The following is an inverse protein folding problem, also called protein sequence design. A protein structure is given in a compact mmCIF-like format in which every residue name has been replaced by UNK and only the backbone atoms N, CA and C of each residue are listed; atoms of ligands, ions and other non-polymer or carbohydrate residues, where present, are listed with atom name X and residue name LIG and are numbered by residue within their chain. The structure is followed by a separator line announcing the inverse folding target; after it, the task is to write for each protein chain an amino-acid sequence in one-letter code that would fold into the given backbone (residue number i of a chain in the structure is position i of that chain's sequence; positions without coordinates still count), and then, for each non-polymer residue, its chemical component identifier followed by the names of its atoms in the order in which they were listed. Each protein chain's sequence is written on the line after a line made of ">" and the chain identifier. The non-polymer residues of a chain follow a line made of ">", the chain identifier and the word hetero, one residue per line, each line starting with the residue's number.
data_IF_220313390484
#
_entry.id   IF_220313390484
#
_cell.length_a   1.000
_cell.length_b   1.000
_cell.length_c   1.000
_cell.angle_alpha   90.00
_cell.angle_beta   90.00
_cell.angle_gamma   90.00
#
_symmetry.space_group_name_H-M   'P 1'
#
loop_
_entity.id
_entity.type
_entity.pdbx_description
1 polymer ?
#
# COMPACT_ATOMS: atom_id res chain seq x y z
N UNK A 1 0.20 -0.71 -9.21
CA UNK A 1 0.24 0.80 -8.89
C UNK A 1 1.19 1.73 -9.06
N UNK A 2 1.12 2.99 -9.05
CA UNK A 2 1.09 4.25 -9.51
C UNK A 2 1.15 4.59 -10.84
N UNK A 3 0.23 4.37 -11.65
CA UNK A 3 -0.20 4.19 -13.43
C UNK A 3 -0.04 5.61 -13.26
N UNK A 4 -0.62 6.77 -12.51
CA UNK A 4 -0.52 8.66 -12.79
C UNK A 4 0.51 8.88 -12.71
N UNK A 5 1.73 8.73 -11.50
CA UNK A 5 2.67 9.31 -10.94
C UNK A 5 4.07 8.93 -11.82
N UNK A 6 3.49 7.66 -12.64
CA UNK A 6 4.91 7.70 -13.68
C UNK A 6 3.83 7.32 -15.00
N UNK A 7 3.27 8.47 -15.60
CA UNK A 7 2.50 9.29 -16.81
C UNK A 7 3.51 9.55 -17.22
N UNK A 8 4.17 10.56 -16.72
CA UNK A 8 4.94 11.62 -17.41
C UNK A 8 6.78 11.26 -16.84
N UNK A 9 7.67 11.25 -17.76
CA UNK A 9 9.32 11.23 -17.83
C UNK A 9 9.70 12.15 -16.22
N UNK A 10 10.98 11.77 -15.96
CA UNK A 10 11.32 13.11 -14.92
C UNK A 10 12.02 13.74 -15.53
N UNK A 11 12.04 14.93 -14.86
CA UNK A 11 11.58 15.30 -13.60
C UNK A 11 10.12 15.52 -12.90
N UNK A 12 8.81 15.01 -13.83
CA UNK A 12 7.87 15.04 -14.17
C UNK A 12 7.17 14.21 -13.30
N UNK A 13 7.63 13.24 -13.70
CA UNK A 13 6.97 11.95 -13.18
C UNK A 13 7.96 10.51 -12.64
N UNK A 14 7.68 9.70 -11.91
CA UNK A 14 8.40 8.66 -11.20
C UNK A 14 8.85 7.77 -12.24
N UNK A 15 10.49 7.73 -12.57
CA UNK A 15 10.76 7.21 -13.36
C UNK A 15 11.02 5.91 -12.95
N UNK A 16 11.05 4.51 -13.85
CA UNK A 16 11.49 3.36 -13.79
C UNK A 16 13.17 2.98 -13.83
N UNK A 17 13.44 2.45 -12.64
CA UNK A 17 14.53 1.96 -12.54
C UNK A 17 14.85 0.58 -11.73
N UNK A 18 15.03 -0.25 -12.59
CA UNK A 18 15.24 -2.02 -12.62
C UNK A 18 15.91 -2.26 -11.12
N UNK A 19 17.23 -1.58 -10.49
CA UNK A 19 18.14 -1.96 -9.53
C UNK A 19 16.93 -0.54 -8.31
N UNK A 20 16.58 -0.18 -8.34
CA UNK A 20 15.54 0.89 -7.24
C UNK A 20 14.84 -0.21 -6.67
N UNK A 21 14.40 0.10 -5.29
CA UNK A 21 13.69 -0.60 -4.67
C UNK A 21 12.80 0.54 -3.07
N UNK A 22 11.51 0.78 -3.45
CA UNK A 22 11.22 1.96 -2.32
C UNK A 22 10.19 1.02 -1.42
N UNK A 23 9.93 1.62 -0.72
CA UNK A 23 9.26 1.30 0.25
C UNK A 23 8.21 3.06 0.66
N UNK A 24 6.97 2.60 0.54
CA UNK A 24 5.88 3.35 0.07
C UNK A 24 4.58 2.75 1.82
N UNK A 25 4.42 3.81 2.32
CA UNK A 25 2.93 4.01 3.36
C UNK A 25 2.10 4.32 2.85
N UNK A 26 1.03 3.90 3.17
CA UNK A 26 -0.64 4.32 2.09
C UNK A 26 -1.19 4.16 3.48
N UNK A 27 -1.53 5.74 3.29
CA UNK A 27 -2.77 6.22 4.94
C UNK A 27 -4.12 6.24 4.09
N UNK A 28 -4.94 5.45 4.89
CA UNK A 28 -6.53 4.87 4.25
C UNK A 28 -7.28 5.14 5.60
N UNK A 29 -8.63 6.07 5.07
CA UNK A 29 -9.67 6.47 6.11
C UNK A 29 -10.79 5.19 5.33
N UNK A 30 -11.22 4.83 6.45
CA UNK A 30 -12.48 3.71 6.46
C UNK A 30 -13.91 4.72 5.81
N UNK A 31 -14.51 4.84 5.00
CA UNK A 31 -15.98 4.96 4.92
C UNK A 31 -17.15 3.80 4.60
N UNK A 32 -18.12 4.14 5.39
CA UNK A 32 -19.14 3.27 5.05
C UNK A 32 -20.12 3.89 4.02
N UNK A 33 -20.06 2.69 3.01
CA UNK A 33 -20.87 3.04 2.16
C UNK A 33 -22.10 1.84 2.15
N UNK A 34 -23.42 2.97 1.39
CA UNK A 34 -24.86 1.80 1.45
C UNK A 34 -24.70 1.24 0.55
N UNK A 35 -25.09 -0.15 0.67
CA UNK A 35 -25.49 -1.23 -0.84
C UNK A 35 -26.17 -0.34 -1.30
N UNK A 36 -26.26 -0.85 -2.66
CA UNK A 36 -27.05 -0.51 -4.11
C UNK A 36 -28.84 0.02 -3.43
N UNK A 37 -29.67 0.52 -4.02
CA UNK A 37 -30.63 0.60 -2.99
C UNK A 37 -31.79 0.16 -4.08
N UNK A 38 -31.23 -0.99 -5.65
CA UNK A 38 -32.14 -2.70 -5.94
C UNK A 38 -32.44 -3.70 -5.23
N UNK A 39 -31.57 -3.82 -3.53
CA UNK A 39 -31.83 -4.69 -3.10
C UNK A 39 -32.92 -4.55 -1.47
N UNK A 40 -33.68 -4.18 -1.69
CA UNK A 40 -34.39 -3.39 -0.67
C UNK A 40 -34.59 -4.39 0.84
N UNK A 41 -34.04 -5.47 0.98
CA UNK A 41 -34.40 -6.36 2.04
C UNK A 41 -32.94 -6.52 3.29
N UNK A 42 -32.14 -5.58 3.05
CA UNK A 42 -30.88 -5.01 3.61
C UNK A 42 -30.43 -4.16 3.90
N UNK A 43 -30.19 -3.22 4.45
CA UNK A 43 -29.83 -2.19 5.43
C UNK A 43 -28.50 -2.51 5.69
N UNK A 44 -27.66 -2.93 4.48
CA UNK A 44 -26.24 -3.23 4.02
C UNK A 44 -25.11 -2.06 3.99
N UNK A 45 -23.92 -1.99 5.09
CA UNK A 45 -23.22 -0.67 4.76
C UNK A 45 -22.12 -1.87 4.58
N UNK A 46 -21.17 -1.27 3.22
CA UNK A 46 -19.84 -1.66 3.19
C UNK A 46 -18.43 -1.06 3.72
N UNK A 47 -17.85 -1.40 4.31
CA UNK A 47 -16.68 -0.68 4.33
C UNK A 47 -15.74 -0.33 2.44
N UNK A 48 -15.46 0.95 2.28
CA UNK A 48 -14.89 1.38 1.48
C UNK A 48 -13.58 1.90 1.86
N UNK A 49 -12.36 1.17 1.59
CA UNK A 49 -10.84 2.19 1.82
C UNK A 49 -11.11 3.50 1.11
N UNK A 50 -10.52 4.28 1.70
CA UNK A 50 -10.48 5.91 0.78
C UNK A 50 -8.85 5.83 1.25
N UNK A 51 -8.11 6.54 -0.18
CA UNK A 51 -6.67 6.55 0.04
C UNK A 51 -6.56 7.97 0.47
N UNK A 52 -5.75 8.40 1.41
CA UNK A 52 -5.66 9.90 1.79
C UNK A 52 -4.06 10.39 1.41
N UNK A 53 -2.84 9.73 1.33
CA UNK A 53 -1.69 10.03 1.44
C UNK A 53 -0.85 8.82 1.08
N UNK A 54 0.39 8.96 0.42
CA UNK A 54 1.19 7.98 -0.02
C UNK A 54 2.73 8.15 0.24
N UNK A 55 3.31 8.07 1.25
CA UNK A 55 4.38 8.37 1.98
C UNK A 55 5.73 7.74 1.58
N UNK A 56 6.71 8.39 0.54
CA UNK A 56 8.08 7.82 0.52
C UNK A 56 8.74 7.73 1.84
N UNK A 57 9.68 6.60 2.41
CA UNK A 57 10.33 6.28 3.57
C UNK A 57 9.61 6.91 4.71
N UNK A 58 8.76 6.26 4.86
CA UNK A 58 7.82 6.53 5.92
C UNK A 58 8.33 5.85 7.94
N UNK A 59 7.48 6.55 8.41
CA UNK A 59 8.38 6.36 9.53
C UNK A 59 8.06 4.84 10.37
N UNK A 60 8.86 3.93 10.48
CA UNK A 60 8.43 2.38 10.66
C UNK A 60 8.67 2.22 12.24
N UNK A 61 8.79 3.35 13.02
CA UNK A 61 9.22 2.73 14.73
C UNK A 61 7.85 1.99 15.73
N UNK A 62 6.86 2.28 15.03
CA UNK A 62 5.58 2.15 15.29
C UNK A 62 5.38 0.31 14.86
N UNK A 63 6.12 0.28 13.67
CA UNK A 63 5.82 -0.99 13.49
C UNK A 63 6.81 -2.03 13.59
N UNK A 64 8.22 -1.69 13.93
CA UNK A 64 8.88 -2.24 14.42
C UNK A 64 8.87 -2.61 16.49
N UNK A 65 8.12 -1.54 16.68
CA UNK A 65 7.41 -2.15 18.29
C UNK A 65 6.38 -3.35 18.16
N UNK A 66 5.62 -3.54 17.14
CA UNK A 66 4.80 -4.71 17.57
C UNK A 66 5.49 -5.79 16.73
N UNK A 67 6.31 -5.37 15.75
CA UNK A 67 6.81 -6.51 14.63
C UNK A 67 8.01 -6.66 14.21
N UNK A 68 9.39 -6.76 15.53
CA UNK A 68 10.41 -6.44 15.60
C UNK A 68 11.49 -6.98 13.80
N UNK A 69 11.06 -7.83 13.88
CA UNK A 69 11.64 -8.51 11.93
C UNK A 69 11.17 -7.33 11.14
N UNK A 70 10.55 -6.30 11.30
CA UNK A 70 9.95 -6.07 10.10
C UNK A 70 10.64 -5.22 8.83
N UNK A 71 11.78 -4.74 9.48
CA UNK A 71 12.42 -4.32 8.19
C UNK A 71 13.18 -5.31 7.70
N UNK A 72 14.12 -6.19 8.42
CA UNK A 72 14.29 -7.49 7.88
C UNK A 72 13.40 -8.32 6.85
N UNK A 73 11.74 -8.27 7.29
CA UNK A 73 10.79 -8.92 6.12
C UNK A 73 10.90 -8.05 4.88
N UNK A 74 10.64 -6.83 5.15
CA UNK A 74 10.81 -5.97 4.11
C UNK A 74 12.42 -5.59 3.33
N UNK A 75 13.71 -6.21 3.79
CA UNK A 75 14.68 -6.31 3.02
C UNK A 75 14.91 -7.40 2.50
N UNK A 76 14.17 -8.41 2.81
CA UNK A 76 14.33 -10.06 2.30
C UNK A 76 13.20 -10.00 1.16
N UNK A 77 11.83 -9.03 1.55
CA UNK A 77 11.28 -9.03 0.16
C UNK A 77 11.79 -8.24 -0.75
N UNK A 78 12.09 -7.24 -0.69
CA UNK A 78 12.54 -6.53 -1.92
C UNK A 78 13.75 -6.16 -2.85
N UNK A 79 15.08 -7.02 -1.99
CA UNK A 79 16.32 -7.23 -2.39
C UNK A 79 17.03 -8.55 -2.45
N UNK A 80 16.06 -9.67 -1.48
CA UNK A 80 16.33 -10.77 -1.44
C UNK A 80 15.81 -12.22 -2.51
N UNK A 81 14.46 -11.28 -2.56
CA UNK A 81 13.27 -12.16 -3.31
C UNK A 81 12.89 -13.11 -2.93
N UNK A 82 12.84 -13.20 -1.50
CA UNK A 82 12.30 -14.31 -0.47
C UNK A 82 10.96 -13.96 0.24
N UNK A 83 10.06 -15.22 0.14
CA UNK A 83 8.92 -14.99 0.78
C UNK A 83 8.55 -14.86 2.04
N UNK A 84 8.04 -14.21 2.66
CA UNK A 84 7.84 -13.72 4.21
C UNK A 84 6.27 -13.68 4.76
N UNK A 85 5.72 -14.51 5.50
CA UNK A 85 4.55 -14.45 5.77
C UNK A 85 3.78 -13.81 6.12
N UNK A 86 4.82 -12.66 6.62
CA UNK A 86 4.05 -11.04 7.47
C UNK A 86 3.81 -9.91 5.87
N UNK A 87 4.49 -10.48 4.52
CA UNK A 87 4.32 -10.05 3.55
C UNK A 87 3.61 -10.14 2.60
N UNK A 88 2.76 -9.83 1.60
CA UNK A 88 1.70 -10.10 0.47
C UNK A 88 2.16 -9.63 -0.35
N UNK A 89 2.90 -10.12 -1.69
CA UNK A 89 3.16 -10.27 -3.26
C UNK A 89 1.90 -10.02 -3.91
N UNK A 90 1.63 -8.46 -4.08
CA UNK A 90 0.66 -8.12 -5.30
C UNK A 90 0.98 -8.61 -6.82
N UNK A 91 1.21 -9.47 -7.67
CA UNK A 91 1.19 -9.77 -8.90
C UNK A 91 1.04 -8.73 -9.91
#
# INVERSE_FOLDING_TARGET
>A
MFKVASAELPPRGLGACKQSRALYAVDLLLEWKRSDPATPSSSCFTIQPQVCEVNFSPDCNRACKFYPQFYNDVFDCLFLDKEVDSIQRLI
#
